data_IF_043978295486
#
_entry.id   IF_043978295486
#
_cell.length_a   1.000
_cell.length_b   1.000
_cell.length_c   1.000
_cell.angle_alpha   90.00
_cell.angle_beta   90.00
_cell.angle_gamma   90.00
#
_symmetry.space_group_name_H-M   'P 1'
#
loop_
_entity.id
_entity.type
_entity.pdbx_description
1 polymer ?
#
# COMPACT_ATOMS: atom_id res chain seq x y z
N UNK A 1 -12.83 2.66 17.86
CA UNK A 1 -14.00 2.01 17.01
C UNK A 1 -12.99 1.37 16.13
N UNK A 2 -13.68 0.12 15.54
CA UNK A 2 -12.53 -0.81 14.58
C UNK A 2 -12.62 0.00 13.33
N UNK A 3 -11.17 -0.46 12.74
CA UNK A 3 -10.86 0.12 11.27
C UNK A 3 -11.04 -1.08 10.29
N UNK A 4 -11.86 -0.97 9.36
CA UNK A 4 -11.95 -2.11 8.42
C UNK A 4 -10.83 -1.99 6.86
N UNK A 5 -10.08 -2.66 6.68
CA UNK A 5 -9.42 -2.87 5.39
C UNK A 5 -9.67 -4.09 4.30
N UNK A 6 -10.04 -3.27 2.71
CA UNK A 6 -10.38 -4.31 2.07
C UNK A 6 -9.23 -4.35 0.83
N UNK A 7 -8.49 -5.55 0.33
CA UNK A 7 -6.69 -5.46 0.12
C UNK A 7 -7.56 -6.30 -1.25
N UNK A 8 -6.74 -5.83 -2.65
CA UNK A 8 -6.81 -6.58 -3.70
C UNK A 8 -7.74 -6.03 -4.30
N UNK A 9 -8.30 -5.12 -4.56
CA UNK A 9 -9.45 -3.93 -5.07
C UNK A 9 -8.63 -3.93 -6.42
N UNK A 10 -9.39 -4.32 -7.46
CA UNK A 10 -9.03 -4.27 -8.89
C UNK A 10 -10.15 -4.01 -10.02
N UNK A 11 -11.06 -3.23 -9.75
CA UNK A 11 -12.46 -2.57 -9.99
C UNK A 11 -12.46 -0.91 -9.58
N UNK A 12 -13.09 -0.31 -10.28
CA UNK A 12 -13.29 0.76 -9.44
C UNK A 12 -14.77 0.87 -9.31
N UNK A 13 -15.95 0.24 -9.97
CA UNK A 13 -16.97 -0.45 -9.67
C UNK A 13 -16.98 -0.88 -8.07
N UNK A 14 -16.08 -1.69 -8.03
CA UNK A 14 -15.84 -2.35 -6.54
C UNK A 14 -14.94 -1.24 -5.26
N UNK A 15 -14.45 -0.62 -6.05
CA UNK A 15 -14.14 0.89 -4.99
C UNK A 15 -14.98 1.78 -4.70
N UNK A 16 -15.90 2.28 -5.49
CA UNK A 16 -17.32 3.02 -5.17
C UNK A 16 -18.30 2.16 -4.39
N UNK A 17 -18.52 1.20 -4.52
CA UNK A 17 -19.25 -0.05 -3.16
C UNK A 17 -18.77 0.18 -2.06
N UNK A 18 -17.65 -0.13 -1.78
CA UNK A 18 -16.49 -0.31 -0.49
C UNK A 18 -16.64 0.77 -0.10
N UNK A 19 -16.80 2.17 -0.53
CA UNK A 19 -16.41 3.48 0.18
C UNK A 19 -18.35 3.78 0.49
N UNK A 20 -18.83 3.49 -0.12
CA UNK A 20 -20.53 3.29 0.17
C UNK A 20 -20.94 2.62 1.50
N UNK A 21 -19.97 1.48 1.75
CA UNK A 21 -20.44 0.48 3.06
C UNK A 21 -19.53 1.10 4.36
N UNK A 22 -18.56 1.78 4.16
CA UNK A 22 -18.02 2.35 4.97
C UNK A 22 -16.45 2.38 5.05
N UNK A 23 -15.87 0.91 4.10
CA UNK A 23 -14.69 0.68 4.36
C UNK A 23 -13.76 1.80 4.82
N UNK A 24 -12.93 1.62 5.73
CA UNK A 24 -11.84 2.40 5.90
C UNK A 24 -10.54 2.81 4.70
N UNK A 25 -10.32 1.17 4.30
CA UNK A 25 -9.13 1.20 3.74
C UNK A 25 -9.56 0.54 2.09
N UNK A 26 -8.71 1.01 1.09
CA UNK A 26 -8.61 0.30 0.04
C UNK A 26 -7.33 0.02 -0.44
N UNK A 27 -7.09 -1.31 -0.44
CA UNK A 27 -5.56 -2.07 -0.86
C UNK A 27 -5.69 -2.23 -2.23
N UNK A 28 -4.38 -1.50 -3.27
CA UNK A 28 -4.29 -2.15 -4.32
C UNK A 28 -3.08 -2.95 -3.98
N UNK A 29 -3.15 -3.92 -5.23
CA UNK A 29 -1.52 -5.09 -5.18
C UNK A 29 -0.71 -4.74 -6.07
N UNK A 30 0.22 -3.68 -6.12
CA UNK A 30 1.46 -3.47 -6.43
C UNK A 30 2.77 -4.34 -7.11
N UNK A 31 2.34 -5.89 -7.02
CA UNK A 31 3.54 -7.02 -6.85
C UNK A 31 2.53 -7.71 -8.02
N UNK A 32 3.60 -7.94 -9.08
CA UNK A 32 3.37 -8.72 -10.63
C UNK A 32 2.93 -9.70 -10.51
N UNK A 33 3.69 -10.86 -9.62
CA UNK A 33 3.45 -12.09 -9.30
C UNK A 33 1.68 -12.30 -8.64
N UNK A 34 1.42 -11.66 -8.26
CA UNK A 34 0.03 -11.53 -7.64
C UNK A 34 -0.62 -11.64 -8.79
N UNK A 35 -2.20 -12.39 -8.55
CA UNK A 35 -3.22 -12.76 -9.02
C UNK A 35 -4.42 -11.58 -8.75
N UNK A 36 -3.86 -10.70 -8.13
CA UNK A 36 -4.50 -9.70 -8.05
C UNK A 36 -4.01 -8.31 -8.75
N UNK A 37 -2.63 -8.47 -9.18
CA UNK A 37 -1.85 -7.35 -9.82
C UNK A 37 -2.53 -6.21 -10.38
N UNK A 38 -2.83 -4.80 -9.75
CA UNK A 38 -3.94 -4.21 -10.36
C UNK A 38 -3.80 -3.61 -11.38
N UNK A 39 -2.29 -3.26 -11.72
CA UNK A 39 -2.08 -2.73 -13.49
C UNK A 39 -2.28 -3.44 -14.19
N UNK A 40 -2.64 -4.99 -14.16
CA UNK A 40 -3.74 -5.69 -15.16
C UNK A 40 -5.18 -4.93 -15.25
N UNK A 41 -5.34 -4.23 -14.41
CA UNK A 41 -6.88 -4.21 -14.43
C UNK A 41 -6.98 -2.82 -14.30
N UNK A 42 -6.13 -1.79 -13.46
CA UNK A 42 -6.63 -0.65 -13.56
C UNK A 42 -5.42 0.33 -13.89
N UNK A 43 -5.20 1.26 -14.40
CA UNK A 43 -4.45 2.24 -14.56
C UNK A 43 -3.87 3.16 -13.41
N UNK A 44 -2.69 3.54 -13.32
CA UNK A 44 -2.60 4.94 -11.96
C UNK A 44 -3.59 5.93 -11.96
N UNK A 45 -4.04 6.76 -13.51
CA UNK A 45 -4.82 7.44 -13.32
C UNK A 45 -5.91 6.81 -12.86
N UNK A 46 -6.68 5.87 -13.20
CA UNK A 46 -7.75 5.55 -12.68
C UNK A 46 -7.62 5.39 -11.24
N UNK A 47 -7.03 4.76 -10.59
CA UNK A 47 -6.70 4.82 -8.99
C UNK A 47 -6.69 6.07 -8.63
N UNK A 48 -5.61 7.03 -9.14
CA UNK A 48 -5.91 8.30 -8.51
C UNK A 48 -6.91 9.50 -8.23
N UNK A 49 -7.99 9.09 -9.77
CA UNK A 49 -9.57 9.27 -9.36
C UNK A 49 -10.10 8.85 -8.35
N UNK A 50 -9.73 7.86 -7.65
CA UNK A 50 -10.71 6.83 -6.61
C UNK A 50 -10.76 8.38 -5.34
N UNK A 51 -11.80 8.75 -5.08
CA UNK A 51 -11.93 9.78 -4.11
C UNK A 51 -12.01 9.26 -2.76
N UNK A 52 -10.94 8.89 -2.00
CA UNK A 52 -10.82 8.01 -0.95
C UNK A 52 -9.63 7.80 -0.22
N UNK A 53 -9.78 8.36 1.01
CA UNK A 53 -8.74 8.94 1.84
C UNK A 53 -8.13 7.93 2.37
N UNK A 54 -8.73 6.70 2.23
CA UNK A 54 -7.73 5.16 2.73
C UNK A 54 -6.76 4.53 1.90
N UNK A 55 -6.07 5.02 0.32
CA UNK A 55 -5.83 4.31 -0.40
C UNK A 55 -4.39 3.63 0.25
N UNK A 56 -4.27 2.26 -0.30
CA UNK A 56 -3.07 2.08 0.02
C UNK A 56 -2.52 0.73 -1.21
N UNK A 57 -1.37 1.11 -1.40
CA UNK A 57 -0.76 0.38 -2.08
C UNK A 57 0.30 -0.53 -1.14
N UNK A 58 0.17 -1.92 -2.18
CA UNK A 58 0.77 -3.12 -1.47
C UNK A 58 1.62 -3.64 -1.97
N UNK A 59 3.28 -3.58 -2.09
CA UNK A 59 4.39 -3.72 -2.54
C UNK A 59 4.99 -5.08 -1.76
N UNK A 60 6.12 -5.63 -2.64
CA UNK A 60 6.93 -6.95 -2.06
C UNK A 60 8.14 -6.63 -2.51
N UNK A 61 9.36 -5.99 -1.95
CA UNK A 61 10.45 -6.18 -2.11
C UNK A 61 10.36 -5.27 -3.60
N UNK A 62 9.46 -4.08 -3.84
CA UNK A 62 10.00 -3.51 -4.98
C UNK A 62 11.44 -2.34 -4.77
N UNK A 63 11.51 -1.52 -6.12
CA UNK A 63 12.55 -0.63 -5.94
C UNK A 63 12.10 0.44 -5.16
N UNK A 64 12.25 1.58 -4.93
CA UNK A 64 11.95 2.69 -4.23
C UNK A 64 11.61 3.70 -5.16
N UNK A 65 12.36 3.69 -6.36
CA UNK A 65 11.86 4.70 -7.30
C UNK A 65 10.56 4.03 -7.61
N UNK A 66 9.97 3.10 -7.81
CA UNK A 66 8.79 2.32 -8.49
C UNK A 66 8.00 2.73 -7.61
N UNK A 67 8.15 2.26 -5.89
CA UNK A 67 7.40 2.79 -4.66
C UNK A 67 6.83 4.02 -4.93
N UNK A 68 8.19 5.32 -4.84
CA UNK A 68 7.69 6.66 -5.01
C UNK A 68 6.56 6.93 -6.41
N UNK A 69 6.64 6.79 -7.26
CA UNK A 69 6.15 6.95 -8.69
C UNK A 69 4.57 6.48 -8.26
N UNK A 70 4.30 5.30 -8.02
CA UNK A 70 3.47 4.46 -8.13
C UNK A 70 2.67 5.33 -7.29
N UNK A 71 3.37 5.61 -5.78
CA UNK A 71 2.75 6.27 -4.74
C UNK A 71 2.39 7.68 -5.05
N UNK A 72 2.90 8.43 -5.84
CA UNK A 72 2.51 9.94 -6.47
C UNK A 72 1.26 9.87 -7.42
N UNK A 73 1.24 8.84 -8.43
CA UNK A 73 0.91 9.15 -9.93
C UNK A 73 -0.22 8.23 -9.50
N UNK A 74 -0.77 7.43 -8.45
CA UNK A 74 -1.80 6.89 -8.04
C UNK A 74 -2.86 7.31 -6.73
N UNK A 75 -1.94 8.47 -6.25
CA UNK A 75 -2.50 9.26 -5.03
C UNK A 75 -2.80 8.72 -3.95
N UNK A 76 -1.81 7.53 -3.29
CA UNK A 76 -1.87 6.33 -2.50
C UNK A 76 -1.60 7.92 -0.89
N UNK A 77 -2.12 7.13 0.05
CA UNK A 77 -2.08 7.85 1.12
C UNK A 77 -0.88 6.63 2.60
N UNK A 78 -1.29 5.36 1.76
CA UNK A 78 -0.52 4.51 2.58
C UNK A 78 0.50 3.77 1.78
N UNK A 79 1.58 3.33 1.97
CA UNK A 79 2.84 2.12 1.50
C UNK A 79 2.81 1.35 2.65
N UNK A 80 2.51 -0.21 1.84
CA UNK A 80 2.17 -1.51 2.87
C UNK A 80 3.70 -2.12 2.17
N UNK A 81 4.46 -2.20 2.98
CA UNK A 81 5.69 -3.23 2.86
C UNK A 81 5.12 -4.52 3.12
N UNK A 82 5.44 -5.19 2.26
CA UNK A 82 4.94 -7.04 2.40
C UNK A 82 6.09 -7.87 2.34
N UNK A 83 7.08 -7.67 1.93
CA UNK A 83 8.26 -8.41 1.28
C UNK A 83 9.18 -8.81 3.00
N UNK A 84 10.66 -9.03 2.49
CA UNK A 84 11.44 -8.71 3.59
C UNK A 84 12.44 -7.96 3.78
N UNK A 85 11.67 -6.42 2.95
CA UNK A 85 12.65 -5.81 3.66
C UNK A 85 13.13 -5.19 4.54
N UNK A 86 13.97 -4.56 5.02
CA UNK A 86 14.76 -4.63 5.78
C UNK A 86 14.79 -2.81 6.53
N UNK A 87 15.34 -2.84 7.57
CA UNK A 87 14.85 -1.34 8.03
C UNK A 87 15.84 0.05 7.66
N UNK A 88 16.43 -0.27 6.78
CA UNK A 88 17.56 0.71 5.91
C UNK A 88 16.39 1.04 4.66
N UNK A 89 15.90 -0.31 4.07
CA UNK A 89 15.27 0.01 3.00
C UNK A 89 13.83 0.91 3.34
N UNK A 90 13.01 0.60 4.40
CA UNK A 90 12.12 1.49 5.18
C UNK A 90 11.83 2.92 5.15
N UNK A 91 13.54 2.96 6.21
CA UNK A 91 13.96 4.18 6.23
C UNK A 91 14.18 4.91 4.51
N UNK A 92 14.67 4.42 3.92
CA UNK A 92 14.87 5.26 2.51
C UNK A 92 13.44 5.73 1.98
N UNK A 93 12.76 4.96 1.69
CA UNK A 93 11.05 4.97 1.05
C UNK A 93 10.55 6.31 2.14
N UNK A 94 10.82 6.11 3.15
CA UNK A 94 10.41 7.03 3.92
C UNK A 94 10.60 8.27 4.01
N UNK A 95 11.91 8.44 3.27
CA UNK A 95 12.73 9.85 3.22
C UNK A 95 12.19 10.17 1.88
N UNK A 96 11.83 9.31 0.50
CA UNK A 96 11.69 9.35 -0.88
C UNK A 96 10.25 9.49 -0.68
N UNK A 97 9.18 8.91 0.22
CA UNK A 97 8.14 9.37 0.26
C UNK A 97 7.71 11.08 -0.15
N UNK A 98 6.62 11.33 -0.84
CA UNK A 98 6.40 12.77 -0.25
C UNK A 98 5.59 12.58 1.20
N UNK A 99 5.16 14.17 1.64
CA UNK A 99 5.01 14.15 2.68
C UNK A 99 3.59 13.79 3.20
N UNK A 100 2.98 13.27 4.04
CA UNK A 100 0.98 13.17 4.38
C UNK A 100 1.08 11.16 3.91
N UNK A 101 2.06 10.67 3.06
CA UNK A 101 2.05 9.47 2.56
C UNK A 101 2.22 8.40 3.91
N UNK A 102 1.73 7.64 4.25
CA UNK A 102 2.06 6.84 5.65
C UNK A 102 2.39 5.04 5.56
N UNK A 103 3.77 4.98 6.16
CA UNK A 103 4.65 3.20 5.38
C UNK A 103 3.91 2.48 6.76
N UNK A 104 3.15 1.18 5.79
CA UNK A 104 2.71 0.11 7.40
C UNK A 104 3.65 -1.12 6.72
N UNK A 105 4.65 -1.37 7.74
CA UNK A 105 5.15 -2.93 7.39
C UNK A 105 4.50 -3.91 7.78
N UNK A 106 4.16 -5.32 7.03
CA UNK A 106 3.65 -6.25 7.73
C UNK A 106 5.09 -7.19 7.96
N UNK A 107 4.46 -7.98 9.09
CA UNK A 107 5.64 -8.87 9.83
C UNK A 107 4.33 -9.82 9.92
N UNK A 108 5.70 -10.91 9.95
CA UNK A 108 4.62 -12.03 10.32
C UNK A 108 5.28 -12.64 11.60
N UNK A 109 4.35 -12.94 12.66
CA UNK A 109 4.50 -13.51 13.69
C UNK A 109 4.42 -15.46 13.62
N UNK A 110 5.18 -16.05 14.03
CA UNK A 110 5.55 -17.23 13.95
C UNK A 110 6.87 -17.96 13.62
N UNK A 111 7.71 -17.05 13.26
CA UNK A 111 9.35 -17.50 13.04
C UNK A 111 10.21 -16.71 14.18
N UNK A 112 11.12 -17.05 14.47
CA UNK A 112 11.99 -16.44 15.03
C UNK A 112 13.20 -15.60 14.37
N UNK A 113 12.41 -14.47 13.54
CA UNK A 113 13.93 -13.80 13.10
C UNK A 113 13.54 -12.08 13.80
N UNK A 114 14.17 -11.98 14.89
CA UNK A 114 14.56 -10.90 15.46
C UNK A 114 13.75 -9.27 14.81
N UNK A 115 12.20 -9.49 15.86
CA UNK A 115 11.85 -8.31 15.48
C UNK A 115 12.52 -6.79 15.90
N UNK A 116 13.56 -6.10 15.22
CA UNK A 116 14.12 -4.95 15.82
C UNK A 116 12.52 -3.81 15.74
N UNK A 117 11.96 -4.22 17.01
CA UNK A 117 10.65 -2.72 16.89
C UNK A 117 11.67 -1.47 17.61
N UNK A 118 11.76 -0.46 16.03
CA UNK A 118 12.08 0.60 16.18
C UNK A 118 11.34 1.50 15.94
N UNK A 119 10.35 2.54 16.97
CA UNK A 119 8.89 3.31 16.37
C UNK A 119 9.57 4.41 15.52
N UNK A 120 8.79 3.91 14.44
CA UNK A 120 8.67 5.06 13.54
C UNK A 120 7.95 6.04 13.80
N UNK A 121 8.10 7.03 15.04
CA UNK A 121 7.15 8.13 15.05
C UNK A 121 7.36 9.01 14.04
#
# INVERSE_FOLDING_TARGET
>A
MMKVKVCGVTNLKQAEELQQVGADYLGFIFYAKSKRYVLTHLSLQEISQIKHSGKVGVFVNADIHEVVEIAQHAGLHFVQLHGDEDLNYILNVKKALPAGIKIIKVIRVGSDKGLVCQQIQ
#
